data_IF_738727201018
#
_entry.id   IF_738727201018
#
_cell.length_a   1.000
_cell.length_b   1.000
_cell.length_c   1.000
_cell.angle_alpha   90.00
_cell.angle_beta   90.00
_cell.angle_gamma   90.00
#
_symmetry.space_group_name_H-M   'P 1'
#
loop_
_entity.id
_entity.type
_entity.pdbx_description
1 polymer ?
#
# COMPACT_ATOMS: atom_id res chain seq x y z
N UNK A 1 -4.97 5.41 -7.03
CA UNK A 1 -5.11 5.75 -5.46
C UNK A 1 -3.84 5.58 -4.77
N UNK A 2 -3.31 6.47 -3.84
CA UNK A 2 -2.78 5.77 -2.86
C UNK A 2 -3.17 5.72 -1.70
N UNK A 3 -2.82 4.50 -0.72
CA UNK A 3 -2.75 3.79 0.76
C UNK A 3 -2.12 4.29 1.43
N UNK A 4 -1.98 4.82 2.13
CA UNK A 4 -0.98 4.52 3.50
C UNK A 4 -1.67 4.16 4.91
N UNK A 5 -0.35 3.18 5.14
CA UNK A 5 -0.74 2.22 6.49
C UNK A 5 -0.15 2.62 7.35
N UNK A 6 0.48 3.03 8.51
CA UNK A 6 1.68 3.02 9.40
C UNK A 6 1.84 1.76 10.44
N UNK A 7 0.76 0.84 9.60
CA UNK A 7 0.97 -0.16 10.58
C UNK A 7 1.67 -1.51 9.73
N UNK A 8 1.27 -2.69 10.69
CA UNK A 8 1.86 -3.96 9.74
C UNK A 8 0.49 -4.37 8.83
N UNK A 9 0.34 -4.12 7.14
CA UNK A 9 -0.66 -4.75 6.45
C UNK A 9 -0.75 -6.20 6.18
N UNK A 10 -2.06 -6.27 6.29
CA UNK A 10 -2.27 -8.36 6.89
C UNK A 10 -3.09 -8.72 4.84
N UNK A 11 -3.31 -9.77 5.49
CA UNK A 11 -3.99 -9.89 3.88
C UNK A 11 -5.44 -10.98 4.11
N UNK A 12 -5.84 -9.49 5.03
CA UNK A 12 -7.57 -9.98 5.50
C UNK A 12 -8.39 -9.14 4.73
N UNK A 13 -8.66 -9.21 3.12
CA UNK A 13 -9.80 -8.81 2.23
C UNK A 13 -9.04 -9.49 0.18
N UNK A 14 -10.30 -8.65 -0.12
CA UNK A 14 -9.95 -8.70 -1.23
C UNK A 14 -9.46 -6.94 -2.21
N UNK A 15 -8.52 -7.44 -2.76
CA UNK A 15 -8.17 -5.74 -3.52
C UNK A 15 -8.83 -6.11 -5.01
N UNK A 16 -10.11 -5.36 -5.21
CA UNK A 16 -10.65 -5.71 -6.53
C UNK A 16 -10.26 -4.43 -7.51
N UNK A 17 -9.43 -3.88 -6.96
CA UNK A 17 -8.74 -2.68 -8.23
C UNK A 17 -7.49 -2.60 -7.83
N UNK A 18 -6.65 -2.62 -8.62
CA UNK A 18 -4.83 -2.10 -8.43
C UNK A 18 -4.84 -0.36 -8.02
N UNK A 19 -4.18 -0.65 -7.17
CA UNK A 19 -3.86 0.45 -5.82
C UNK A 19 -2.71 0.39 -5.41
N UNK A 20 -1.99 1.41 -5.55
CA UNK A 20 -0.43 1.68 -4.41
C UNK A 20 -0.89 1.57 -3.11
N UNK A 21 0.24 0.61 -2.82
CA UNK A 21 -0.15 0.74 -0.76
C UNK A 21 0.88 1.34 -0.60
N UNK A 22 1.18 1.94 0.54
CA UNK A 22 2.49 2.29 1.21
C UNK A 22 2.16 1.89 2.75
N UNK A 23 2.86 1.10 3.28
CA UNK A 23 2.98 0.97 4.88
C UNK A 23 4.70 0.17 5.12
N UNK A 24 4.26 0.40 6.72
CA UNK A 24 5.39 0.14 7.12
C UNK A 24 5.83 -1.02 7.37
N UNK A 25 5.58 -2.01 6.96
CA UNK A 25 5.18 -3.37 7.20
C UNK A 25 4.39 -4.29 6.48
N UNK A 26 4.54 -5.17 5.35
CA UNK A 26 3.78 -6.38 5.32
C UNK A 26 3.56 -7.46 5.32
N UNK A 27 2.65 -8.25 5.63
CA UNK A 27 2.62 -9.56 5.78
C UNK A 27 3.44 -10.44 4.27
N UNK A 28 3.80 -11.55 4.26
CA UNK A 28 4.40 -11.85 3.12
C UNK A 28 2.85 -12.28 1.94
N UNK A 29 1.70 -12.85 2.92
CA UNK A 29 0.90 -12.98 1.94
C UNK A 29 -0.18 -12.01 1.59
N UNK A 30 0.24 -10.08 1.97
CA UNK A 30 0.09 -9.06 1.81
C UNK A 30 0.50 -8.65 0.73
N UNK A 31 1.95 -8.83 0.62
CA UNK A 31 2.72 -8.35 -0.74
C UNK A 31 1.84 -9.67 -2.32
N UNK A 32 1.83 -10.78 -1.67
CA UNK A 32 1.95 -11.67 -2.77
C UNK A 32 -0.03 -11.30 -3.58
N UNK A 33 -0.86 -10.84 -2.21
CA UNK A 33 -2.15 -10.56 -2.92
C UNK A 33 -2.44 -9.29 -3.67
N UNK A 34 -1.60 -8.06 -3.17
CA UNK A 34 -1.36 -6.86 -3.81
C UNK A 34 -0.98 -6.93 -5.15
N UNK A 35 0.43 -7.83 -5.40
CA UNK A 35 0.62 -7.86 -6.83
C UNK A 35 0.30 -8.57 -7.51
N UNK A 36 -0.85 -9.91 -7.30
CA UNK A 36 -1.94 -10.55 -7.67
C UNK A 36 -2.84 -9.89 -8.20
N UNK A 37 -3.37 -8.38 -7.67
CA UNK A 37 -4.09 -7.57 -7.35
C UNK A 37 -4.13 -6.52 -8.89
N UNK A 38 -2.80 -6.60 -8.83
CA UNK A 38 -1.96 -5.34 -9.85
C UNK A 38 -1.78 -4.36 -8.92
N UNK A 39 -1.54 -4.67 -8.00
CA UNK A 39 -1.68 -3.12 -6.96
C UNK A 39 0.11 -3.58 -7.23
N UNK A 40 0.83 -2.11 -6.89
CA UNK A 40 2.08 -2.08 -5.89
C UNK A 40 2.53 -1.46 -4.49
N UNK A 41 3.08 -2.76 -3.71
CA UNK A 41 3.35 -2.50 -2.48
C UNK A 41 4.86 -1.63 -2.34
N UNK A 42 4.73 -0.51 -1.92
CA UNK A 42 5.99 0.38 -1.99
C UNK A 42 5.94 0.83 -0.16
N UNK A 43 6.90 1.02 0.46
CA UNK A 43 7.68 1.47 1.46
C UNK A 43 7.00 3.04 2.00
N UNK A 44 7.02 3.60 3.23
CA UNK A 44 6.18 4.59 3.53
C UNK A 44 7.59 6.03 2.75
N UNK A 45 8.79 5.07 2.81
CA UNK A 45 9.74 6.30 2.56
C UNK A 45 9.90 6.32 0.85
N UNK A 46 9.70 5.47 0.47
CA UNK A 46 9.45 5.46 -1.09
C UNK A 46 8.33 6.05 -1.62
N UNK A 47 7.48 6.25 -0.88
CA UNK A 47 6.47 6.96 -1.19
C UNK A 47 6.53 8.66 -1.12
N UNK A 48 7.39 8.99 0.38
CA UNK A 48 7.54 10.22 0.82
C UNK A 48 8.87 10.59 -1.03
N UNK A 49 9.47 10.14 -1.25
CA UNK A 49 10.28 9.99 -2.28
C UNK A 49 9.62 10.31 -3.89
N UNK A 50 8.44 9.56 -4.16
CA UNK A 50 7.74 9.60 -5.39
C UNK A 50 6.63 10.76 -5.19
N UNK A 51 6.26 11.01 -4.20
CA UNK A 51 5.22 11.43 -4.01
C UNK A 51 5.07 12.75 -2.73
N UNK A 52 5.91 13.43 -2.90
CA UNK A 52 6.12 14.53 -1.68
C UNK A 52 5.18 15.64 -1.40
N UNK A 53 4.45 15.35 -2.62
CA UNK A 53 3.03 16.33 -2.19
C UNK A 53 1.94 15.69 -1.09
N UNK A 54 1.90 13.98 -1.35
CA UNK A 54 0.77 13.62 -0.57
C UNK A 54 -0.97 13.72 -1.07
N UNK A 55 -0.36 14.13 -2.70
CA UNK A 55 -1.61 14.48 -3.25
C UNK A 55 -2.55 13.02 -3.55
N UNK A 56 -3.89 13.12 -3.30
CA UNK A 56 -4.78 11.75 -3.50
C UNK A 56 -4.20 10.68 -2.75
N UNK A 57 -3.77 10.24 -1.61
CA UNK A 57 -3.20 10.07 -0.51
C UNK A 57 -4.26 9.64 0.76
N UNK A 58 -4.90 8.28 0.40
CA UNK A 58 -5.33 7.88 1.93
C UNK A 58 -4.98 7.09 2.98
N UNK A 59 -4.98 7.79 4.11
CA UNK A 59 -4.26 6.78 5.42
C UNK A 59 -5.50 5.66 5.85
N UNK A 60 -5.60 4.60 6.21
CA UNK A 60 -5.96 4.09 6.75
C UNK A 60 -5.39 3.29 7.73
N UNK A 61 -5.73 3.59 9.12
CA UNK A 61 -5.39 2.56 10.22
C UNK A 61 -5.99 1.73 10.64
#
# INVERSE_FOLDING_TARGET
EIVIVPGKVLSSGTLKKPLTVAAASFSMSAVEKIQKAGGKPISIRELTETNPKGTNVRIVI
#
